data_IF_381192521672
#
_entry.id   IF_381192521672
#
_cell.length_a   1.000
_cell.length_b   1.000
_cell.length_c   1.000
_cell.angle_alpha   90.00
_cell.angle_beta   90.00
_cell.angle_gamma   90.00
#
_symmetry.space_group_name_H-M   'P 1'
#
loop_
_entity.id
_entity.type
_entity.pdbx_description
1 polymer ?
#
# COMPACT_ATOMS: atom_id res chain seq x y z
N UNK A 1 -22.29 41.53 -1.67
CA UNK A 1 -22.13 40.13 -2.27
C UNK A 1 -21.20 39.43 -2.89
N UNK A 2 -20.50 40.10 -3.99
CA UNK A 2 -19.53 39.58 -4.79
C UNK A 2 -18.69 38.76 -4.15
N UNK A 3 -18.38 39.56 -3.07
CA UNK A 3 -17.10 38.53 -2.45
C UNK A 3 -17.22 37.25 -1.66
N UNK A 4 -18.76 36.96 -1.24
CA UNK A 4 -18.76 35.34 -1.33
C UNK A 4 -19.41 34.83 -2.25
N UNK A 5 -19.32 35.31 -3.43
CA UNK A 5 -19.59 34.72 -4.56
C UNK A 5 -17.97 34.35 -4.73
N UNK A 6 -17.22 35.36 -5.10
CA UNK A 6 -15.61 34.92 -5.50
C UNK A 6 -15.21 33.92 -4.37
N UNK A 7 -15.46 34.33 -3.11
CA UNK A 7 -14.63 33.19 -2.20
C UNK A 7 -15.52 31.62 -2.46
N UNK A 8 -16.85 31.48 -2.67
CA UNK A 8 -17.54 30.17 -2.85
C UNK A 8 -16.48 29.11 -4.43
N UNK A 9 -16.13 30.15 -4.72
CA UNK A 9 -15.95 29.27 -6.51
C UNK A 9 -14.42 29.27 -5.72
N UNK A 10 -13.40 30.08 -4.94
CA UNK A 10 -12.13 29.50 -5.06
C UNK A 10 -12.28 28.02 -4.40
N UNK A 11 -13.10 28.08 -3.06
CA UNK A 11 -13.73 27.10 -2.19
C UNK A 11 -13.35 26.18 -3.02
N UNK A 12 -14.38 25.97 -3.76
CA UNK A 12 -14.92 24.50 -4.85
C UNK A 12 -13.76 24.23 -6.10
N UNK A 13 -13.07 25.11 -6.17
CA UNK A 13 -11.36 24.75 -6.92
C UNK A 13 -10.22 23.95 -6.18
N UNK A 14 -10.40 24.62 -5.00
CA UNK A 14 -9.26 24.40 -3.67
C UNK A 14 -9.42 22.66 -3.21
N UNK A 15 -10.62 22.78 -2.87
CA UNK A 15 -11.27 20.90 -2.41
C UNK A 15 -11.32 20.44 -3.64
N UNK A 16 -10.96 20.27 -4.34
CA UNK A 16 -11.01 19.50 -5.73
C UNK A 16 -9.68 18.88 -5.60
N UNK A 17 -8.58 20.35 -5.70
CA UNK A 17 -7.14 19.85 -5.83
C UNK A 17 -6.75 18.76 -4.97
N UNK A 18 -7.06 18.92 -3.67
CA UNK A 18 -6.74 18.65 -2.10
C UNK A 18 -7.06 17.05 -2.15
N UNK A 19 -8.02 16.33 -2.86
CA UNK A 19 -8.35 14.89 -2.94
C UNK A 19 -7.50 14.23 -3.51
N UNK A 20 -6.82 14.91 -4.72
CA UNK A 20 -5.51 14.65 -5.37
C UNK A 20 -4.63 14.08 -4.75
N UNK A 21 -4.09 15.27 -3.82
CA UNK A 21 -2.66 15.06 -3.65
C UNK A 21 -3.03 14.35 -2.62
N UNK A 22 -3.54 14.01 -1.40
CA UNK A 22 -3.68 12.93 -0.50
C UNK A 22 -3.99 11.52 -1.03
N UNK A 23 -4.78 11.22 -1.72
CA UNK A 23 -4.41 9.81 -2.66
C UNK A 23 -2.97 9.77 -3.30
N UNK A 24 -2.51 10.19 -4.12
CA UNK A 24 -0.96 10.53 -3.91
C UNK A 24 -0.14 10.30 -3.12
N UNK A 25 -0.53 11.07 -2.07
CA UNK A 25 0.36 10.77 -0.81
C UNK A 25 0.00 9.30 -0.29
N UNK A 26 -0.85 8.70 -0.38
CA UNK A 26 -1.38 7.73 0.49
C UNK A 26 -0.82 6.33 -0.56
N UNK A 27 -1.31 6.57 -1.74
CA UNK A 27 0.03 5.47 -2.98
C UNK A 27 1.24 5.75 -2.74
N UNK A 28 1.94 7.08 -2.58
CA UNK A 28 3.57 6.64 -2.83
C UNK A 28 4.22 5.65 -1.55
N UNK A 29 3.35 6.65 -0.28
CA UNK A 29 3.35 5.85 1.15
C UNK A 29 2.97 4.22 1.08
N UNK A 30 2.29 3.80 0.47
CA UNK A 30 1.97 1.92 0.05
C UNK A 30 3.46 1.56 -0.47
N UNK A 31 3.35 2.38 -1.46
CA UNK A 31 4.27 1.71 -2.50
C UNK A 31 5.83 1.90 -2.11
N UNK A 32 6.19 3.00 -1.19
CA UNK A 32 7.71 3.28 -0.70
C UNK A 32 7.38 1.95 0.73
N UNK A 33 6.47 1.79 1.06
CA UNK A 33 6.26 0.60 2.26
C UNK A 33 6.50 -0.93 1.79
N UNK A 34 5.62 -1.09 0.47
CA UNK A 34 5.80 -2.48 -0.16
C UNK A 34 7.01 -2.88 -0.15
N UNK A 35 8.31 -1.41 -1.52
CA UNK A 35 9.30 -1.47 -1.58
C UNK A 35 10.04 -2.25 -0.26
N UNK A 36 9.97 -1.29 1.12
CA UNK A 36 10.75 -1.60 1.99
C UNK A 36 10.75 -3.41 2.72
N UNK A 37 9.19 -3.87 2.23
CA UNK A 37 8.94 -5.20 2.98
C UNK A 37 9.76 -6.41 2.09
N UNK A 38 9.34 -5.71 0.75
CA UNK A 38 10.22 -6.94 -0.47
C UNK A 38 11.86 -6.86 0.13
N UNK A 39 12.17 -5.71 0.13
CA UNK A 39 13.58 -5.62 0.27
C UNK A 39 14.05 -6.93 1.98
N UNK A 40 13.17 -6.58 2.78
CA UNK A 40 12.93 -7.24 3.79
C UNK A 40 12.95 -8.66 3.77
N UNK A 41 12.25 -9.25 2.76
CA UNK A 41 11.86 -10.46 2.61
C UNK A 41 13.39 -11.31 1.91
N UNK A 42 13.73 -10.49 0.80
CA UNK A 42 14.46 -10.68 -0.26
C UNK A 42 15.81 -10.72 1.04
N UNK A 43 15.97 -10.13 1.94
CA UNK A 43 17.16 -9.99 2.91
C UNK A 43 17.60 -11.19 3.58
N UNK A 44 16.10 -11.50 4.05
CA UNK A 44 15.20 -12.99 5.13
C UNK A 44 15.96 -14.43 3.94
N UNK A 45 15.80 -14.56 2.63
CA UNK A 45 15.60 -15.03 2.03
C UNK A 45 17.69 -15.74 1.67
N UNK A 46 18.29 -14.43 1.65
CA UNK A 46 19.85 -14.25 1.13
C UNK A 46 20.08 -14.92 2.72
N UNK A 47 19.51 -15.07 3.72
CA UNK A 47 20.49 -15.35 4.62
C UNK A 47 19.84 -17.08 5.29
N UNK A 48 18.45 -17.10 4.85
CA UNK A 48 17.65 -18.50 5.54
C UNK A 48 17.43 -19.50 4.44
N UNK A 49 17.82 -18.99 3.15
CA UNK A 49 17.59 -19.84 2.09
C UNK A 49 16.09 -20.54 1.73
N UNK A 50 15.31 -19.46 2.47
CA UNK A 50 13.79 -19.85 2.31
C UNK A 50 12.99 -18.06 2.59
N UNK A 51 11.68 -18.32 1.88
CA UNK A 51 10.59 -16.97 2.01
C UNK A 51 10.47 -17.44 3.57
N UNK A 52 10.18 -16.44 4.59
CA UNK A 52 9.38 -16.27 5.58
C UNK A 52 7.80 -17.29 5.58
N UNK A 53 7.51 -18.10 6.71
CA UNK A 53 6.51 -18.65 6.15
C UNK A 53 5.16 -18.08 6.70
N UNK A 54 5.22 -16.74 7.23
CA UNK A 54 4.31 -15.40 7.98
C UNK A 54 5.62 -14.28 7.60
N UNK A 55 4.64 -13.25 7.25
CA UNK A 55 5.22 -11.84 7.66
C UNK A 55 6.10 -11.70 9.07
N UNK A 56 5.06 -12.17 10.34
CA UNK A 56 5.44 -11.81 11.40
C UNK A 56 6.74 -12.31 11.54
N UNK A 57 7.70 -13.73 11.05
CA UNK A 57 8.83 -13.60 11.53
C UNK A 57 10.10 -12.71 10.94
N UNK A 58 9.59 -11.91 10.16
CA UNK A 58 9.96 -10.63 9.67
C UNK A 58 10.49 -9.37 10.93
N UNK A 59 9.37 -9.60 11.39
CA UNK A 59 9.46 -8.91 12.71
C UNK A 59 10.16 -9.15 13.79
N UNK A 60 9.53 -10.46 14.35
CA UNK A 60 10.48 -11.40 15.50
C UNK A 60 12.24 -11.97 15.38
N UNK A 61 12.37 -11.58 13.76
CA UNK A 61 13.81 -11.84 13.75
C UNK A 61 14.36 -9.77 13.48
N UNK A 62 13.82 -8.98 13.38
CA UNK A 62 14.13 -7.64 13.40
C UNK A 62 14.76 -7.58 12.03
N UNK A 63 14.62 -8.20 10.97
CA UNK A 63 14.52 -7.29 9.53
C UNK A 63 13.51 -6.05 9.30
N UNK A 64 12.12 -6.42 10.32
CA UNK A 64 11.41 -5.14 9.95
C UNK A 64 11.05 -4.69 11.58
N UNK A 65 10.64 -3.50 11.96
CA UNK A 65 10.42 -3.08 13.25
C UNK A 65 8.73 -3.56 13.59
N UNK A 66 8.43 -3.43 12.48
CA UNK A 66 6.67 -3.61 12.22
C UNK A 66 6.33 -3.78 10.91
N UNK A 67 4.87 -4.31 11.16
CA UNK A 67 4.30 -4.31 9.52
C UNK A 67 3.33 -2.94 9.53
N UNK A 68 4.25 -2.52 8.30
CA UNK A 68 3.96 -1.37 8.22
C UNK A 68 1.91 -0.85 7.34
N UNK A 69 1.27 0.02 7.44
CA UNK A 69 -0.24 0.07 6.82
C UNK A 69 -0.13 0.06 5.80
N UNK A 70 -1.14 -0.68 5.59
CA UNK A 70 -1.61 -0.15 3.20
C UNK A 70 -2.65 1.41 3.65
N UNK A 71 -1.84 1.99 2.97
CA UNK A 71 -3.29 3.25 2.71
C UNK A 71 -3.87 3.36 1.25
N UNK A 72 -4.96 3.31 1.05
CA UNK A 72 -5.42 3.28 -0.20
C UNK A 72 -6.47 4.44 0.25
N UNK A 73 -7.29 5.26 -0.72
CA UNK A 73 -8.16 5.99 -0.57
C UNK A 73 -9.86 5.30 -0.78
N UNK A 74 -9.28 4.19 -1.41
CA UNK A 74 -10.84 3.42 -0.98
C UNK A 74 -11.28 2.41 -0.14
N UNK A 75 -9.67 2.14 0.65
CA UNK A 75 -9.63 1.03 1.68
C UNK A 75 -9.50 1.58 3.03
N UNK A 76 -9.95 1.32 4.00
CA UNK A 76 -9.67 1.56 5.58
C UNK A 76 -8.05 1.05 5.86
N UNK A 77 -7.12 1.84 6.08
CA UNK A 77 -5.90 1.75 6.46
C UNK A 77 -5.33 0.81 7.43
N UNK A 78 -5.01 -0.22 7.03
CA UNK A 78 -4.80 -1.42 8.06
C UNK A 78 -3.37 -2.19 7.62
N UNK A 79 -2.65 -2.81 8.90
CA UNK A 79 -1.17 -3.58 8.54
C UNK A 79 -2.18 -5.15 8.96
N UNK A 80 -3.03 -5.58 8.31
CA UNK A 80 -3.25 -6.98 8.27
C UNK A 80 -2.63 -7.92 7.13
N UNK A 81 -2.56 -9.01 7.19
CA UNK A 81 -1.54 -9.39 6.09
C UNK A 81 -2.93 -10.64 5.51
N UNK A 82 -3.33 -11.00 4.08
CA UNK A 82 -3.39 -12.31 3.83
C UNK A 82 -2.61 -12.95 3.35
N UNK A 83 -2.81 -14.32 3.59
CA UNK A 83 -2.04 -15.63 2.86
C UNK A 83 -2.98 -15.90 1.50
N UNK A 84 -2.03 -15.98 0.52
CA UNK A 84 -2.47 -16.29 -0.56
C UNK A 84 -2.28 -15.82 -1.50
N UNK A 85 -3.13 -15.98 -3.15
CA UNK A 85 -2.41 -15.32 -4.49
C UNK A 85 -3.57 -14.81 -5.33
N UNK A 86 -4.63 -14.73 -4.91
CA UNK A 86 -6.11 -14.48 -5.18
C UNK A 86 -6.83 -13.02 -4.85
N UNK A 87 -6.33 -12.06 -5.64
CA UNK A 87 -6.92 -10.61 -4.78
C UNK A 87 -8.90 -11.00 -4.64
N UNK A 88 -9.20 -10.35 -3.35
CA UNK A 88 -10.10 -10.14 -3.12
C UNK A 88 -10.77 -8.87 -2.57
N UNK A 89 -9.58 -7.89 -3.26
CA UNK A 89 -10.16 -6.40 -2.81
C UNK A 89 -10.62 -6.32 -1.78
N UNK A 90 -9.81 -6.68 -0.73
CA UNK A 90 -9.51 -6.06 1.12
C UNK A 90 -8.75 -4.91 1.91
N UNK A 91 -8.06 -4.41 0.21
CA UNK A 91 -7.18 -3.52 0.99
C UNK A 91 -6.08 -3.79 1.67
N UNK A 92 -5.60 -5.22 1.74
CA UNK A 92 -4.39 -5.78 2.86
C UNK A 92 -3.51 -5.92 2.19
N UNK A 93 -2.77 -6.49 2.68
CA UNK A 93 -1.26 -6.83 2.02
C UNK A 93 -1.49 -8.04 1.53
N UNK A 94 -1.53 -8.89 0.72
CA UNK A 94 -1.40 -10.18 -0.11
C UNK A 94 0.06 -11.06 -0.36
N UNK A 95 0.38 -11.78 0.35
CA UNK A 95 1.13 -12.40 0.89
C UNK A 95 1.23 -13.92 0.35
N UNK A 96 2.45 -14.46 -0.43
CA UNK A 96 2.46 -15.98 -0.70
C UNK A 96 3.49 -16.59 -0.48
N UNK A 97 3.72 -17.05 0.56
CA UNK A 97 4.72 -17.78 1.27
C UNK A 97 5.30 -18.62 0.72
N UNK A 98 4.74 -19.79 -0.72
CA UNK A 98 5.47 -20.44 -1.50
C UNK A 98 6.45 -19.71 -2.65
N UNK A 99 6.00 -18.61 -2.95
CA UNK A 99 7.16 -17.64 -4.61
C UNK A 99 7.54 -16.71 -3.60
N UNK A 100 7.15 -16.39 -2.39
CA UNK A 100 7.74 -15.14 -2.01
C UNK A 100 7.29 -13.51 -1.90
N UNK A 101 6.23 -14.00 -3.17
CA UNK A 101 5.87 -12.61 -3.50
C UNK A 101 4.63 -11.63 -2.54
N UNK A 102 4.93 -10.56 -2.44
CA UNK A 102 3.79 -9.82 -1.71
C UNK A 102 3.40 -8.76 -2.64
N UNK A 103 1.87 -8.63 -2.25
CA UNK A 103 1.54 -7.51 -3.05
C UNK A 103 0.34 -6.87 -2.44
N UNK A 104 0.02 -5.58 -2.56
CA UNK A 104 -1.39 -5.07 -2.51
C UNK A 104 -2.62 -5.99 -2.85
N UNK A 105 -3.51 -6.16 -1.98
CA UNK A 105 -4.82 -6.81 -2.47
C UNK A 105 -6.01 -5.61 -2.81
N UNK A 106 -6.10 -5.12 -3.74
CA UNK A 106 -6.36 -4.00 -4.23
C UNK A 106 -6.73 -4.43 -5.69
N UNK A 107 -8.09 -4.14 -5.91
CA UNK A 107 -8.63 -4.92 -7.87
C UNK A 107 -8.76 -3.31 -8.43
N UNK A 108 -8.37 -1.65 -7.85
CA UNK A 108 -8.47 -0.55 -8.08
C UNK A 108 -7.47 -0.23 -8.79
N UNK A 109 -7.43 0.73 -9.76
CA UNK A 109 -6.35 2.09 -10.51
C UNK A 109 -5.74 2.71 -9.42
N UNK A 110 -4.41 2.83 -9.90
CA UNK A 110 -3.92 4.18 -9.14
C UNK A 110 -4.14 5.26 -9.74
N UNK A 111 -3.33 6.69 -9.07
CA UNK A 111 -3.50 8.02 -9.70
C UNK A 111 -2.89 8.12 -11.68
N UNK A 112 -1.74 6.80 -11.82
CA UNK A 112 -1.61 6.89 -13.02
C UNK A 112 -2.50 5.42 -14.06
N UNK A 113 -3.19 4.76 -13.32
CA UNK A 113 -4.08 4.25 -14.47
C UNK A 113 -3.82 2.59 -14.06
N UNK A 114 -2.72 2.40 -13.72
CA UNK A 114 -2.11 1.27 -13.02
C UNK A 114 -3.21 0.22 -11.77
N UNK A 115 -2.88 -1.16 -11.99
CA UNK A 115 -3.57 -2.16 -11.57
C UNK A 115 -3.11 -2.11 -10.19
N UNK A 116 -3.68 -1.69 -9.01
CA UNK A 116 -2.78 -2.06 -7.47
C UNK A 116 -2.21 -3.14 -7.16
N UNK A 117 -3.01 -4.18 -7.41
CA UNK A 117 -2.51 -6.00 -7.06
C UNK A 117 -1.03 -6.16 -8.07
N UNK A 118 -0.63 -5.04 -9.22
CA UNK A 118 -0.10 -5.44 -10.19
C UNK A 118 1.22 -4.66 -10.00
N UNK A 119 1.60 -3.79 -8.90
CA UNK A 119 2.84 -3.20 -8.58
C UNK A 119 3.91 -4.05 -8.10
N UNK A 120 4.73 -3.60 -8.84
CA UNK A 120 6.36 -4.43 -8.60
C UNK A 120 7.20 -4.15 -8.31
N UNK A 121 8.25 -4.27 -7.56
CA UNK A 121 9.62 -3.89 -7.05
C UNK A 121 10.70 -4.92 -7.27
#
# INVERSE_FOLDING_TARGET
MVVVVIITIIVNIVLARFTNIKRKTDEATTKSNLYTMVRAIRNYNAIQNRYPSTLDELVQKGYLNQIPAVHLSNHTSTNEVKYGSIPEDSGKWLYDSSSGELRVDCTHRDLEGNLIYEWEY
#
